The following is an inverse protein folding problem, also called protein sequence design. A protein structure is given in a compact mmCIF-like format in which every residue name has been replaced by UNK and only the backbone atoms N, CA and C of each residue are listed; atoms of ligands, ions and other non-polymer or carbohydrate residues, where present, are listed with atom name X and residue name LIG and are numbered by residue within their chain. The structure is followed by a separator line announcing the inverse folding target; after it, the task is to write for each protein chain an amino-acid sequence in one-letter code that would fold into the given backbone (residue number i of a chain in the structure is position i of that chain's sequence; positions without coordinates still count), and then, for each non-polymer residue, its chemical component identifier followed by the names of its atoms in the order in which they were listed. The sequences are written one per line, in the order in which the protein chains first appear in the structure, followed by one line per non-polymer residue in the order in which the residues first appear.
data_IF_781816226193
#
_entry.id   IF_781816226193
#
_cell.length_a   1.000
_cell.length_b   1.000
_cell.length_c   1.000
_cell.angle_alpha   90.00
_cell.angle_beta   90.00
_cell.angle_gamma   90.00
#
_symmetry.space_group_name_H-M   'P 1'
#
loop_
_entity.id
_entity.type
_entity.pdbx_description
1 polymer ?
#
# COMPACT_ATOMS: atom_id res chain seq x y z
N UNK A 1 25.33 -37.69 -6.36
CA UNK A 1 25.33 -36.55 -7.70
C UNK A 1 24.83 -35.63 -7.25
N UNK A 2 25.76 -34.52 -7.15
CA UNK A 2 25.13 -33.32 -6.37
C UNK A 2 25.33 -32.05 -7.69
N UNK A 3 23.53 -31.50 -7.41
CA UNK A 3 23.15 -30.05 -8.65
C UNK A 3 23.40 -29.18 -7.95
N UNK A 4 24.53 -28.76 -8.66
CA UNK A 4 24.75 -27.12 -8.53
C UNK A 4 24.14 -26.38 -9.20
N UNK A 5 23.11 -25.76 -8.09
CA UNK A 5 22.24 -24.70 -8.07
C UNK A 5 23.04 -23.47 -8.72
N UNK A 6 23.09 -23.16 -10.16
CA UNK A 6 23.46 -22.20 -10.95
C UNK A 6 22.16 -20.99 -10.19
N UNK A 7 22.70 -19.79 -9.62
CA UNK A 7 22.09 -18.37 -9.72
C UNK A 7 22.08 -18.19 -11.27
N UNK A 8 20.76 -18.26 -11.79
CA UNK A 8 20.46 -17.05 -12.91
C UNK A 8 20.46 -15.67 -12.65
N UNK A 9 21.14 -15.01 -12.99
CA UNK A 9 21.05 -13.43 -12.77
C UNK A 9 20.41 -13.47 -13.63
N UNK A 10 19.31 -12.59 -12.87
CA UNK A 10 18.10 -12.14 -13.39
C UNK A 10 18.68 -10.76 -14.57
N UNK A 11 18.16 -10.56 -15.62
CA UNK A 11 18.34 -9.39 -16.63
C UNK A 11 17.88 -8.21 -15.78
N UNK A 12 18.49 -7.60 -15.85
CA UNK A 12 18.59 -5.88 -14.93
C UNK A 12 17.48 -5.57 -16.49
N UNK A 13 15.93 -5.41 -15.46
CA UNK A 13 15.12 -4.48 -16.48
C UNK A 13 15.47 -3.71 -16.99
N UNK A 14 15.07 -2.96 -18.38
CA UNK A 14 15.62 -1.81 -19.22
C UNK A 14 14.73 -0.68 -18.08
N UNK A 15 16.08 -0.09 -17.15
CA UNK A 15 15.61 1.56 -16.48
C UNK A 15 15.09 2.35 -17.12
N UNK A 16 13.82 2.50 -17.91
CA UNK A 16 13.33 3.14 -18.39
C UNK A 16 12.67 4.91 -17.80
N UNK A 17 13.78 5.70 -18.49
CA UNK A 17 13.73 7.24 -17.73
C UNK A 17 14.52 7.67 -17.04
N UNK A 18 15.36 6.88 -15.84
CA UNK A 18 16.81 7.31 -15.24
C UNK A 18 16.88 8.67 -16.23
N UNK A 19 16.83 9.58 -16.45
CA UNK A 19 17.35 11.12 -16.41
C UNK A 19 17.37 11.52 -14.74
N UNK A 20 18.48 10.99 -14.03
CA UNK A 20 18.53 11.17 -12.63
C UNK A 20 18.81 12.49 -12.09
N UNK A 21 18.04 12.55 -11.54
CA UNK A 21 18.71 14.71 -10.49
C UNK A 21 19.91 14.44 -10.88
N UNK A 22 20.74 13.51 -9.94
CA UNK A 22 22.09 13.48 -9.40
C UNK A 22 22.71 12.89 -11.03
N UNK A 23 22.80 12.79 -12.20
CA UNK A 23 23.05 12.59 -13.52
C UNK A 23 22.85 13.99 -14.06
N UNK A 24 21.74 14.76 -14.05
CA UNK A 24 21.70 15.78 -14.51
C UNK A 24 22.73 17.14 -13.59
N UNK A 25 22.56 16.69 -12.33
CA UNK A 25 23.67 17.67 -11.72
C UNK A 25 24.82 17.28 -11.80
N UNK A 26 25.53 15.66 -12.11
CA UNK A 26 26.80 15.70 -12.50
C UNK A 26 27.55 16.48 -13.78
N UNK A 27 26.39 16.20 -14.92
CA UNK A 27 26.74 16.83 -16.14
C UNK A 27 26.84 18.14 -16.28
N UNK A 28 26.00 18.88 -15.11
CA UNK A 28 26.09 20.25 -15.26
C UNK A 28 27.14 20.66 -14.49
N UNK A 29 28.15 19.80 -13.12
CA UNK A 29 29.10 19.86 -12.64
C UNK A 29 30.64 19.70 -13.54
N UNK A 30 30.59 19.03 -14.71
CA UNK A 30 31.65 18.98 -15.67
C UNK A 30 31.45 19.79 -16.60
N UNK A 31 30.06 20.49 -17.04
CA UNK A 31 30.53 22.00 -17.70
C UNK A 31 30.83 22.70 -17.52
N UNK A 32 30.49 23.13 -15.98
CA UNK A 32 30.87 24.23 -14.92
C UNK A 32 32.21 24.24 -15.10
N UNK A 33 33.15 22.72 -14.48
CA UNK A 33 34.56 22.95 -14.44
C UNK A 33 35.66 22.82 -15.87
N UNK A 34 35.21 22.75 -16.88
CA UNK A 34 35.83 22.86 -17.92
C UNK A 34 36.46 24.29 -17.91
N UNK A 35 37.74 24.23 -18.51
CA UNK A 35 38.87 25.80 -18.74
C UNK A 35 38.61 26.53 -19.13
N UNK A 36 37.26 26.77 -19.99
CA UNK A 36 37.10 27.80 -21.09
C UNK A 36 35.75 27.88 -20.84
N UNK A 37 35.27 28.17 -19.82
CA UNK A 37 33.66 28.26 -19.67
C UNK A 37 32.88 29.59 -19.98
N UNK A 38 31.96 29.98 -20.80
CA UNK A 38 31.67 31.12 -21.59
C UNK A 38 30.65 31.86 -21.10
N UNK A 39 30.23 32.72 -20.76
CA UNK A 39 29.01 33.79 -20.24
C UNK A 39 27.59 32.77 -20.39
N UNK A 40 27.20 32.47 -22.03
CA UNK A 40 26.48 31.55 -22.58
C UNK A 40 26.47 29.97 -21.77
N UNK A 41 27.54 29.29 -21.72
CA UNK A 41 27.23 28.19 -20.92
C UNK A 41 27.18 28.40 -19.30
N UNK A 42 27.35 29.82 -18.58
CA UNK A 42 27.15 29.62 -17.19
C UNK A 42 25.32 30.11 -17.08
N UNK A 43 24.99 31.12 -18.15
CA UNK A 43 23.05 31.02 -17.98
C UNK A 43 22.92 29.67 -18.93
N UNK A 44 23.23 28.78 -19.17
CA UNK A 44 22.07 27.39 -19.22
C UNK A 44 22.36 26.66 -18.48
N UNK A 45 23.59 26.61 -17.85
CA UNK A 45 23.84 25.96 -16.03
C UNK A 45 22.84 26.44 -15.42
N UNK A 46 22.88 27.89 -15.05
CA UNK A 46 21.64 28.64 -13.92
C UNK A 46 20.02 27.80 -14.68
N UNK A 47 19.65 28.18 -15.89
CA UNK A 47 18.52 27.52 -16.70
C UNK A 47 18.34 26.24 -15.94
N UNK A 48 19.29 25.00 -15.97
CA UNK A 48 18.96 23.69 -15.79
C UNK A 48 19.33 23.69 -14.10
N UNK A 49 19.55 23.82 -13.38
CA UNK A 49 19.77 24.44 -11.97
C UNK A 49 18.42 24.85 -11.56
N UNK A 50 17.87 25.58 -12.48
CA UNK A 50 16.16 26.14 -12.05
C UNK A 50 15.56 25.09 -12.51
N UNK A 51 15.61 24.17 -12.94
CA UNK A 51 14.59 23.13 -13.85
C UNK A 51 14.51 21.90 -12.43
N UNK A 52 16.11 21.60 -12.13
CA UNK A 52 16.52 21.04 -11.16
C UNK A 52 15.12 20.95 -9.52
N UNK A 53 15.34 22.32 -9.10
CA UNK A 53 15.10 22.74 -8.07
C UNK A 53 13.33 22.89 -8.29
N UNK A 54 12.62 23.25 -9.86
CA UNK A 54 11.20 22.94 -9.90
C UNK A 54 11.03 21.34 -9.88
N UNK A 55 11.44 20.43 -10.52
CA UNK A 55 11.45 18.84 -10.40
C UNK A 55 11.67 18.40 -8.71
N UNK A 56 12.10 19.29 -8.04
CA UNK A 56 12.62 18.73 -6.57
C UNK A 56 10.76 19.26 -6.32
N UNK A 57 11.16 20.53 -6.00
CA UNK A 57 9.70 21.06 -5.92
C UNK A 57 8.34 20.61 -5.66
N UNK A 58 8.36 20.17 -7.16
CA UNK A 58 6.87 18.81 -7.35
C UNK A 58 6.82 17.73 -6.53
N UNK A 59 8.24 17.30 -6.87
CA UNK A 59 8.19 15.39 -6.65
C UNK A 59 8.11 16.01 -4.64
N UNK A 60 8.03 17.02 -3.94
CA UNK A 60 8.06 17.14 -2.74
C UNK A 60 6.54 17.05 -2.16
N UNK A 61 5.63 17.89 -3.52
CA UNK A 61 3.92 18.20 -3.38
C UNK A 61 3.21 16.64 -3.72
N UNK A 62 4.13 15.81 -5.06
CA UNK A 62 3.74 14.20 -4.95
C UNK A 62 3.88 13.62 -3.60
N UNK A 63 4.83 13.59 -3.28
CA UNK A 63 4.71 12.71 -1.51
C UNK A 63 4.33 13.33 -0.80
N UNK A 64 3.63 14.53 -0.25
CA UNK A 64 2.80 14.96 0.44
C UNK A 64 0.86 14.70 0.04
N UNK A 65 1.37 14.59 -1.15
CA UNK A 65 -0.45 14.19 -1.20
C UNK A 65 -0.29 12.14 -1.46
N UNK A 66 0.72 11.64 -1.55
CA UNK A 66 1.02 10.44 -1.49
C UNK A 66 0.86 10.27 0.16
N UNK A 67 1.15 10.50 0.75
CA UNK A 67 0.87 10.88 2.27
C UNK A 67 0.00 10.94 3.21
N UNK A 68 -0.99 12.43 2.44
CA UNK A 68 -2.72 11.99 2.34
C UNK A 68 -3.14 10.89 2.46
N UNK A 69 -3.15 10.14 0.89
CA UNK A 69 -3.55 9.37 0.22
C UNK A 69 -3.10 8.10 1.38
N UNK A 70 -2.06 7.43 1.82
CA UNK A 70 -1.58 6.59 2.67
C UNK A 70 -2.50 6.80 3.67
N UNK A 71 -2.70 7.68 4.65
CA UNK A 71 -3.67 8.16 5.58
C UNK A 71 -5.21 7.20 5.27
N UNK A 72 -5.94 7.29 4.22
CA UNK A 72 -6.93 6.44 3.92
C UNK A 72 -6.67 5.23 3.84
N UNK A 73 -5.75 4.97 3.38
CA UNK A 73 -5.36 3.11 3.59
C UNK A 73 -5.25 3.30 5.01
N UNK A 74 -4.27 3.92 5.79
CA UNK A 74 -4.25 3.46 7.22
C UNK A 74 -6.01 3.60 8.09
N UNK A 75 -6.77 4.34 7.77
CA UNK A 75 -8.16 4.41 8.31
C UNK A 75 -8.62 3.04 7.95
N UNK A 76 -8.95 2.41 6.58
CA UNK A 76 -9.26 1.15 6.04
C UNK A 76 -8.80 0.06 6.94
N UNK A 77 -7.53 0.04 7.07
CA UNK A 77 -6.30 -0.76 7.50
C UNK A 77 -6.86 -1.43 9.41
N UNK A 78 -7.29 -0.15 9.96
CA UNK A 78 -7.58 0.17 11.18
C UNK A 78 -9.59 -0.52 11.63
N UNK A 79 -9.95 0.12 10.21
CA UNK A 79 -11.41 -0.01 10.27
C UNK A 79 -11.66 -1.67 10.20
N UNK A 80 -10.78 -2.44 9.39
CA UNK A 80 -10.55 -3.94 9.06
C UNK A 80 -10.28 -4.74 9.56
N UNK A 81 -9.46 -3.96 10.23
CA UNK A 81 -8.79 -4.98 12.13
C UNK A 81 -10.30 -5.01 12.75
N UNK A 82 -11.05 -3.86 13.58
CA UNK A 82 -12.27 -4.14 14.25
C UNK A 82 -13.12 -5.16 13.46
N UNK A 83 -13.20 -4.90 12.26
CA UNK A 83 -14.46 -5.81 11.65
C UNK A 83 -13.76 -7.44 11.68
N UNK A 84 -12.58 -7.42 11.79
CA UNK A 84 -11.79 -9.08 11.51
C UNK A 84 -12.37 -9.37 13.11
N UNK A 85 -11.63 -8.91 14.22
CA UNK A 85 -12.29 -8.83 15.69
C UNK A 85 -13.86 -8.99 15.96
N UNK A 86 -14.57 -8.27 15.16
CA UNK A 86 -15.80 -8.38 15.20
C UNK A 86 -16.11 -10.23 14.43
N UNK A 87 -15.77 -10.69 13.28
CA UNK A 87 -15.88 -11.18 12.91
C UNK A 87 -15.84 -12.85 13.45
N UNK A 88 -14.05 -13.01 14.45
CA UNK A 88 -14.05 -13.53 14.99
C UNK A 88 -15.26 -14.42 16.05
N UNK A 89 -15.42 -13.23 17.10
CA UNK A 89 -16.35 -13.49 17.83
C UNK A 89 -17.79 -13.97 16.98
N UNK A 90 -18.05 -13.18 16.32
CA UNK A 90 -19.13 -14.33 15.61
C UNK A 90 -19.41 -15.46 15.15
N UNK A 91 -18.03 -15.93 14.21
CA UNK A 91 -17.86 -17.21 14.22
C UNK A 91 -17.37 -18.28 15.87
N UNK A 92 -16.80 -17.91 16.99
CA UNK A 92 -16.98 -18.39 18.03
C UNK A 92 -18.29 -18.56 18.54
N UNK A 93 -19.42 -17.57 18.49
CA UNK A 93 -20.62 -17.48 18.82
C UNK A 93 -21.45 -18.56 18.19
N UNK A 94 -20.94 -18.78 17.03
CA UNK A 94 -21.67 -19.36 16.17
C UNK A 94 -21.77 -21.37 16.33
N UNK A 95 -19.95 -21.56 16.29
CA UNK A 95 -19.50 -22.52 17.01
C UNK A 95 -20.78 -23.24 18.34
N UNK A 96 -20.07 -22.09 19.43
CA UNK A 96 -21.25 -22.07 20.26
C UNK A 96 -22.85 -22.54 20.55
N UNK A 97 -23.48 -21.65 19.79
CA UNK A 97 -24.64 -22.04 19.50
C UNK A 97 -24.60 -23.65 18.67
N UNK A 98 -24.02 -23.79 17.73
CA UNK A 98 -24.14 -24.98 16.87
C UNK A 98 -24.07 -26.40 18.24
N UNK A 99 -22.70 -26.56 18.82
CA UNK A 99 -22.64 -27.58 19.86
C UNK A 99 -24.09 -27.77 20.72
N UNK A 100 -24.60 -26.41 20.88
CA UNK A 100 -25.65 -26.65 22.15
C UNK A 100 -27.36 -26.88 21.10
N UNK A 101 -26.99 -27.21 19.83
CA UNK A 101 -27.99 -27.28 19.56
C UNK A 101 -29.02 -26.39 19.39
N UNK A 102 -28.88 -24.77 19.28
CA UNK A 102 -29.40 -23.52 19.29
C UNK A 102 -29.83 -23.11 18.15
N UNK A 103 -30.26 -24.04 17.46
CA UNK A 103 -30.86 -23.57 15.46
C UNK A 103 -31.41 -21.89 15.56
N UNK A 104 -32.24 -21.64 16.31
CA UNK A 104 -32.83 -20.11 16.87
C UNK A 104 -31.33 -19.27 16.92
N UNK A 105 -30.83 -19.29 17.94
CA UNK A 105 -29.12 -18.45 18.16
C UNK A 105 -28.73 -18.58 17.04
N UNK A 106 -27.63 -20.10 16.06
CA UNK A 106 -26.97 -20.01 15.18
C UNK A 106 -27.62 -19.08 14.00
N UNK A 107 -29.22 -18.88 14.02
CA UNK A 107 -29.69 -18.19 12.89
C UNK A 107 -29.66 -16.51 12.94
N UNK A 108 -29.60 -16.33 14.35
CA UNK A 108 -29.34 -14.63 14.65
C UNK A 108 -27.98 -14.10 14.35
N UNK A 109 -27.26 -15.00 14.63
CA UNK A 109 -25.62 -14.68 14.77
C UNK A 109 -24.65 -14.30 13.39
N UNK A 110 -26.06 -15.99 12.39
CA UNK A 110 -25.63 -15.58 10.85
C UNK A 110 -26.19 -14.02 10.57
N UNK A 111 -27.30 -13.74 11.18
CA UNK A 111 -27.73 -12.13 10.82
C UNK A 111 -26.85 -11.13 11.28
N UNK A 112 -25.79 -11.70 12.04
CA UNK A 112 -24.91 -10.53 12.58
C UNK A 112 -23.91 -10.38 11.96
N UNK A 113 -23.46 -11.68 11.45
CA UNK A 113 -22.68 -11.91 10.38
C UNK A 113 -23.10 -11.13 8.60
N UNK A 114 -24.14 -11.22 8.30
CA UNK A 114 -24.60 -10.34 6.90
C UNK A 114 -24.44 -8.79 7.67
N UNK A 115 -24.68 -8.53 8.69
CA UNK A 115 -25.14 -7.10 8.88
C UNK A 115 -23.32 -6.59 8.84
N UNK A 116 -22.70 -7.35 9.72
CA UNK A 116 -21.08 -6.95 9.43
C UNK A 116 -20.38 -6.93 8.13
N UNK A 117 -20.68 -8.23 7.29
CA UNK A 117 -20.53 -7.83 5.88
C UNK A 117 -20.96 -6.63 5.00
N UNK A 118 -22.15 -6.14 5.47
CA UNK A 118 -22.26 -4.75 4.76
C UNK A 118 -21.83 -3.24 5.29
N UNK A 119 -21.67 -3.61 6.84
CA UNK A 119 -20.57 -3.02 7.58
C UNK A 119 -18.88 -2.34 6.45
N UNK A 120 -18.74 -3.91 6.68
CA UNK A 120 -16.92 -4.00 5.74
C UNK A 120 -16.88 -3.45 4.48
N UNK A 121 -17.96 -4.11 3.60
CA UNK A 121 -18.20 -3.52 2.50
C UNK A 121 -18.31 -1.92 1.97
N UNK A 122 -19.31 -1.07 3.44
CA UNK A 122 -18.98 0.63 3.77
C UNK A 122 -17.89 1.13 3.60
N UNK A 123 -16.53 0.43 4.35
CA UNK A 123 -15.90 0.70 4.84
C UNK A 123 -14.84 0.69 3.14
N UNK A 124 -14.81 0.10 2.70
CA UNK A 124 -14.30 -0.29 1.43
C UNK A 124 -14.59 1.16 0.14
N UNK A 125 -15.84 0.85 0.21
CA UNK A 125 -16.65 2.16 -1.09
C UNK A 125 -16.48 3.59 -0.63
N UNK A 126 -15.93 3.58 1.02
CA UNK A 126 -15.40 4.95 1.21
C UNK A 126 -14.07 5.27 1.05
N UNK A 127 -13.20 4.12 0.99
CA UNK A 127 -12.02 4.28 0.77
C UNK A 127 -11.63 4.65 -0.92
N UNK A 128 -12.27 3.50 -1.90
CA UNK A 128 -12.35 3.37 -3.00
C UNK A 128 -12.39 5.33 -3.97
N UNK A 129 -13.53 6.17 -2.95
CA UNK A 129 -14.12 7.17 -3.59
C UNK A 129 -12.95 8.55 -3.54
N UNK A 130 -11.44 7.96 -3.21
CA UNK A 130 -10.57 9.49 -2.76
C UNK A 130 -9.48 9.08 -3.83
N UNK A 131 -9.04 7.91 -5.06
CA UNK A 131 -8.09 7.68 -5.75
C UNK A 131 -7.92 8.40 -6.88
N UNK A 132 -7.82 9.16 -7.08
CA UNK A 132 -7.56 9.97 -8.29
C UNK A 132 -5.48 9.70 -8.96
N UNK A 133 -5.90 8.38 -10.17
CA UNK A 133 -4.22 8.61 -10.39
C UNK A 133 -3.92 9.80 -11.14
N UNK A 134 -2.91 10.48 -10.74
CA UNK A 134 -2.32 11.74 -11.89
C UNK A 134 -0.36 10.04 -11.96
N UNK A 135 -0.58 10.66 -13.14
CA UNK A 135 0.96 10.34 -13.73
C UNK A 135 2.27 10.95 -13.16
N UNK A 136 2.87 10.16 -12.22
CA UNK A 136 4.02 10.95 -11.73
C UNK A 136 5.15 10.10 -11.89
N UNK A 137 6.45 11.14 -11.95
CA UNK A 137 7.73 10.47 -12.81
C UNK A 137 8.54 10.03 -11.43
N UNK A 138 8.45 10.15 -10.60
CA UNK A 138 9.62 9.54 -9.29
C UNK A 138 9.27 8.00 -9.45
N UNK A 139 10.51 6.90 -9.80
CA UNK A 139 10.34 5.69 -9.78
C UNK A 139 9.75 5.26 -8.32
N UNK A 140 10.03 5.79 -6.61
CA UNK A 140 9.86 5.75 -5.56
C UNK A 140 8.33 5.40 -5.28
N UNK A 141 8.03 6.87 -5.53
CA UNK A 141 6.50 7.33 -5.91
C UNK A 141 5.94 6.16 -6.41
N UNK A 142 5.84 6.28 -7.67
CA UNK A 142 5.07 4.93 -8.60
C UNK A 142 5.23 3.71 -8.04
N UNK A 143 6.15 3.50 -7.49
CA UNK A 143 6.40 1.71 -6.49
C UNK A 143 5.27 2.00 -5.25
N UNK A 144 5.36 2.82 -4.87
CA UNK A 144 4.33 3.63 -3.48
C UNK A 144 3.20 3.19 -3.76
N UNK A 145 2.34 3.95 -4.58
CA UNK A 145 1.27 3.99 -5.56
C UNK A 145 0.59 2.70 -5.93
N UNK A 146 1.35 1.97 -6.89
CA UNK A 146 1.43 0.62 -7.36
C UNK A 146 0.69 -0.01 -6.14
N UNK A 147 2.09 -0.19 -5.47
CA UNK A 147 1.81 -1.12 -3.91
C UNK A 147 0.64 -0.58 -3.08
N UNK A 148 0.19 0.52 -3.46
CA UNK A 148 -1.06 1.15 -2.34
C UNK A 148 -2.41 0.55 -3.20
N UNK A 149 -2.56 0.60 -4.37
CA UNK A 149 -3.81 0.26 -5.73
C UNK A 149 -3.62 -1.35 -5.27
N UNK A 150 -2.57 -1.62 -5.45
CA UNK A 150 -2.60 -3.93 -4.96
C UNK A 150 -3.16 -4.01 -3.75
N UNK A 151 -2.82 -3.14 -2.88
CA UNK A 151 -2.96 -3.58 -1.05
C UNK A 151 -4.54 -3.13 -1.37
N UNK A 152 -5.20 -1.61 -1.84
CA UNK A 152 -6.77 -1.33 -2.16
C UNK A 152 -7.24 -2.78 -2.49
N UNK A 153 -6.97 -3.35 -4.26
CA UNK A 153 -7.39 -4.10 -4.35
C UNK A 153 -7.52 -5.42 -3.74
N UNK A 154 -6.35 -6.00 -3.15
CA UNK A 154 -6.36 -7.27 -2.03
C UNK A 154 -7.38 -7.06 -0.78
N UNK A 155 -7.53 -5.91 -0.03
CA UNK A 155 -8.18 -5.78 0.86
C UNK A 155 -9.95 -5.59 0.34
N UNK A 156 -10.18 -5.38 -0.42
CA UNK A 156 -11.54 -5.06 -1.49
C UNK A 156 -11.74 -6.70 -1.75
N UNK A 157 -10.74 -7.68 -2.05
CA UNK A 157 -11.20 -8.68 -2.24
C UNK A 157 -11.91 -9.39 -0.91
N UNK A 158 -11.43 -9.52 0.02
CA UNK A 158 -11.88 -9.79 1.31
C UNK A 158 -12.93 -9.68 1.40
N UNK A 159 -14.04 -8.78 0.64
CA UNK A 159 -15.50 -8.92 1.09
C UNK A 159 -16.24 -10.22 0.45
N UNK A 160 -15.41 -10.81 -0.54
CA UNK A 160 -16.30 -12.35 -1.08
C UNK A 160 -15.65 -13.69 -0.11
N UNK A 161 -15.27 -13.08 0.87
CA UNK A 161 -15.04 -14.35 1.67
C UNK A 161 -16.87 -14.62 2.25
N UNK A 162 -17.35 -16.38 2.30
CA UNK A 162 -18.40 -17.07 1.83
C UNK A 162 -18.30 -17.93 3.25
N UNK A 163 -19.56 -17.61 4.28
CA UNK A 163 -19.20 -18.58 5.69
C UNK A 163 -20.11 -19.62 5.22
N UNK A 164 -19.66 -20.91 5.55
CA UNK A 164 -20.79 -21.96 5.21
C UNK A 164 -21.00 -22.49 6.74
N UNK A 165 -22.08 -23.45 6.98
CA UNK A 165 -22.69 -23.70 8.23
C UNK A 165 -22.18 -24.92 8.64
N UNK A 166 -20.92 -25.20 8.40
CA UNK A 166 -20.12 -26.66 8.98
C UNK A 166 -18.84 -26.29 9.82
N UNK A 167 -19.21 -27.29 10.93
CA UNK A 167 -18.09 -27.01 11.99
C UNK A 167 -16.67 -27.11 11.79
N UNK A 168 -16.58 -28.30 10.47
CA UNK A 168 -15.26 -28.47 10.20
C UNK A 168 -14.56 -26.59 9.11
N UNK A 169 -15.76 -26.44 8.57
CA UNK A 169 -15.64 -24.93 7.50
C UNK A 169 -15.22 -23.53 8.83
N UNK A 170 -16.20 -24.08 10.02
CA UNK A 170 -15.46 -22.73 10.41
C UNK A 170 -14.69 -23.08 11.19
N UNK A 171 -14.18 -23.89 11.31
CA UNK A 171 -12.55 -23.40 12.16
C UNK A 171 -11.26 -23.55 10.85
N UNK A 172 -11.56 -23.94 9.67
CA UNK A 172 -10.95 -23.36 8.79
C UNK A 172 -10.90 -21.83 8.45
N UNK A 173 -12.14 -21.36 8.65
CA UNK A 173 -12.24 -19.75 8.40
C UNK A 173 -11.88 -19.64 9.44
N UNK A 174 -12.30 -19.75 10.80
CA UNK A 174 -11.38 -18.74 11.92
C UNK A 174 -9.94 -18.71 12.13
N UNK A 175 -9.22 -19.93 11.63
CA UNK A 175 -7.71 -19.69 11.06
C UNK A 175 -6.99 -18.96 9.91
N UNK A 176 -8.14 -18.53 8.95
CA UNK A 176 -8.19 -17.94 7.68
C UNK A 176 -8.42 -16.28 8.10
N UNK A 177 -9.17 -15.85 9.05
CA UNK A 177 -9.59 -14.99 9.89
C UNK A 177 -8.46 -13.89 10.22
N UNK A 178 -7.68 -15.29 11.37
CA UNK A 178 -6.47 -14.80 11.64
C UNK A 178 -5.49 -14.50 11.59
N UNK A 179 -5.02 -15.23 9.97
CA UNK A 179 -4.40 -15.05 9.12
C UNK A 179 -4.17 -13.69 8.55
N UNK A 180 -5.75 -13.39 8.42
CA UNK A 180 -5.84 -12.19 7.84
C UNK A 180 -5.55 -11.19 8.83
N UNK A 181 -6.19 -10.84 9.82
CA UNK A 181 -5.86 -9.88 10.64
C UNK A 181 -4.35 -10.25 11.06
N UNK A 182 -3.23 -10.78 11.12
CA UNK A 182 -1.95 -10.44 11.45
C UNK A 182 -1.64 -10.03 10.04
N UNK A 183 -2.45 -10.49 9.16
CA UNK A 183 -1.51 -9.76 7.55
C UNK A 183 -1.91 -8.14 7.78
N UNK A 184 -3.22 -7.66 7.96
CA UNK A 184 -3.52 -6.26 8.22
C UNK A 184 -2.64 -5.71 9.18
N UNK A 185 -2.39 -6.45 10.38
CA UNK A 185 -1.86 -5.74 11.49
C UNK A 185 -0.13 -5.56 10.65
N UNK A 186 0.00 -5.82 9.96
CA UNK A 186 1.56 -6.12 9.77
C UNK A 186 1.54 -5.15 8.63
N UNK A 187 0.98 -5.15 7.68
CA UNK A 187 0.19 -4.07 6.96
C UNK A 187 0.13 -2.73 7.44
N UNK A 188 -0.55 -2.33 8.31
CA UNK A 188 -0.96 -1.21 8.85
C UNK A 188 0.28 -0.59 9.67
N UNK A 189 1.55 -1.10 10.39
CA UNK A 189 2.19 -1.35 10.80
C UNK A 189 3.91 -0.94 9.79
N UNK A 190 3.59 -1.52 8.72
CA UNK A 190 4.69 -1.18 7.70
C UNK A 190 4.06 0.24 6.93
N UNK A 191 2.80 0.58 6.98
CA UNK A 191 2.54 2.16 6.29
C UNK A 191 2.80 3.14 6.93
N UNK A 192 2.59 2.75 8.46
CA UNK A 192 3.14 4.15 9.62
C UNK A 192 4.47 4.34 9.22
N UNK A 193 5.28 2.89 9.35
CA UNK A 193 6.65 3.51 9.02
C UNK A 193 7.47 3.76 7.80
N UNK A 194 6.59 3.36 6.75
CA UNK A 194 7.07 4.23 5.51
C UNK A 194 6.37 6.11 5.59
N UNK A 195 5.35 5.98 5.96
CA UNK A 195 4.60 7.04 6.66
C UNK A 195 5.93 8.21 7.54
N UNK A 196 6.29 7.75 8.02
CA UNK A 196 7.23 8.43 9.21
C UNK A 196 8.66 8.73 8.37
N UNK A 197 8.95 7.73 7.77
CA UNK A 197 10.38 7.74 6.57
C UNK A 197 9.91 8.99 5.57
N UNK A 198 9.21 9.00 5.13
CA UNK A 198 8.43 10.33 4.36
C UNK A 198 8.37 11.25 4.81
N UNK A 199 8.12 11.88 5.71
CA UNK A 199 7.85 12.61 6.55
C UNK A 199 9.03 13.38 7.59
N UNK A 200 9.64 12.25 7.50
CA UNK A 200 11.58 12.91 7.91
C UNK A 200 12.29 13.21 6.41
N UNK A 201 11.92 12.89 5.23
CA UNK A 201 12.51 13.41 4.49
C UNK A 201 11.88 14.62 4.25
N UNK A 202 10.72 14.67 4.31
CA UNK A 202 10.25 16.40 3.84
C UNK A 202 10.35 17.21 4.71
N UNK A 203 10.81 16.97 6.16
CA UNK A 203 11.28 17.88 7.31
C UNK A 203 12.70 18.35 7.41
N UNK A 204 13.67 17.50 6.17
CA UNK A 204 15.17 18.30 6.21
C UNK A 204 15.20 19.34 5.11
#
# INVERSE_FOLDING_TARGET
MACHLRSASVPSSPCSNEIDVEEQLQSLNTAISSSSSTIGTMCDALMKIGEVYSQVTRQRKAVEEELERSLVLLDLCNAMHEDFIELKAIVQDVQVSLRKGDDAAVQAKIQCYFRLVKKAKKHFKKAAKKVTSDKEDCRILRLLIEAREITTSLLESTKKISVVCKEEQLQVLECNIKDLEDGAELLFRRLIQSRVTLLNILSL
#
